data_IF_193777513246
#
_entry.id   IF_193777513246
#
_cell.length_a   1.000
_cell.length_b   1.000
_cell.length_c   1.000
_cell.angle_alpha   90.00
_cell.angle_beta   90.00
_cell.angle_gamma   90.00
#
_symmetry.space_group_name_H-M   'P 1'
#
loop_
_entity.id
_entity.type
_entity.pdbx_description
1 polymer ?
#
# COMPACT_ATOMS: atom_id res chain seq x y z
N UNK A 1 -25.53 7.06 8.48
CA UNK A 1 -26.50 6.53 7.57
C UNK A 1 -26.81 5.22 8.05
N UNK A 2 -28.13 4.25 7.76
CA UNK A 2 -28.29 3.04 8.20
C UNK A 2 -27.61 1.91 7.83
N UNK A 3 -26.86 0.82 7.28
CA UNK A 3 -26.48 0.43 6.83
C UNK A 3 -27.43 -0.99 5.71
N UNK A 4 -27.51 -0.68 4.63
CA UNK A 4 -28.63 -1.03 3.93
C UNK A 4 -28.13 -2.55 3.66
N UNK A 5 -28.98 -3.84 4.41
CA UNK A 5 -29.08 -5.04 4.35
C UNK A 5 -29.46 -5.34 2.84
N UNK A 6 -28.26 -6.26 2.13
CA UNK A 6 -28.33 -6.40 0.57
C UNK A 6 -29.10 -8.35 0.75
N UNK A 7 -30.09 -8.26 0.35
CA UNK A 7 -31.11 -9.45 0.14
C UNK A 7 -31.36 -10.33 -1.04
N UNK A 8 -31.23 -9.51 -2.23
CA UNK A 8 -30.87 -10.14 -3.71
C UNK A 8 -29.71 -10.69 -4.04
N UNK A 9 -29.58 -11.49 -4.80
CA UNK A 9 -28.71 -12.74 -5.20
C UNK A 9 -28.45 -12.52 -6.54
N UNK A 10 -27.25 -12.22 -7.14
CA UNK A 10 -26.80 -12.32 -8.66
C UNK A 10 -26.24 -12.99 -9.13
N UNK A 11 -26.75 -14.14 -10.10
CA UNK A 11 -25.54 -15.56 -9.90
C UNK A 11 -25.45 -15.06 -11.76
N UNK A 12 -23.95 -15.42 -12.86
CA UNK A 12 -23.69 -15.62 -13.81
C UNK A 12 -23.35 -16.82 -14.10
N UNK A 13 -23.18 -17.32 -15.15
CA UNK A 13 -22.72 -18.53 -16.14
C UNK A 13 -21.38 -18.14 -16.37
N UNK A 14 -20.05 -18.03 -16.22
CA UNK A 14 -18.95 -17.78 -16.55
C UNK A 14 -17.67 -19.11 -17.34
N UNK A 15 -17.39 -19.21 -18.44
CA UNK A 15 -16.21 -20.30 -18.74
C UNK A 15 -15.70 -20.26 -17.92
N UNK A 16 -14.19 -20.85 -18.08
CA UNK A 16 -13.39 -21.46 -17.28
C UNK A 16 -12.36 -20.24 -16.70
N UNK A 17 -12.08 -19.16 -18.63
CA UNK A 17 -11.23 -18.47 -18.53
C UNK A 17 -12.06 -16.98 -17.69
N UNK A 18 -12.90 -16.66 -17.78
CA UNK A 18 -13.74 -16.01 -17.41
C UNK A 18 -13.85 -15.69 -15.67
N UNK A 19 -13.85 -17.18 -15.46
CA UNK A 19 -13.46 -16.88 -14.25
C UNK A 19 -12.43 -16.68 -13.54
N UNK A 20 -11.60 -17.03 -13.90
CA UNK A 20 -10.27 -17.27 -13.40
C UNK A 20 -9.70 -15.79 -13.84
N UNK A 21 -9.72 -15.07 -14.41
CA UNK A 21 -9.80 -14.04 -14.92
C UNK A 21 -10.24 -13.03 -13.95
N UNK A 22 -12.03 -13.30 -13.49
CA UNK A 22 -12.21 -12.57 -12.26
C UNK A 22 -11.72 -12.82 -10.80
N UNK A 23 -11.31 -13.77 -10.68
CA UNK A 23 -10.90 -14.05 -9.80
C UNK A 23 -9.35 -13.61 -9.31
N UNK A 24 -8.54 -13.91 -10.62
CA UNK A 24 -7.03 -12.60 -10.30
C UNK A 24 -7.43 -11.08 -10.16
N UNK A 25 -8.34 -10.81 -11.24
CA UNK A 25 -8.64 -9.20 -10.52
C UNK A 25 -9.09 -9.15 -9.19
N UNK A 26 -10.34 -9.65 -9.09
CA UNK A 26 -10.55 -9.67 -7.70
C UNK A 26 -9.26 -9.51 -6.62
N UNK A 27 -8.84 -10.90 -6.99
CA UNK A 27 -7.33 -10.61 -5.61
C UNK A 27 -6.39 -9.29 -5.88
N UNK A 28 -6.11 -9.40 -6.84
CA UNK A 28 -5.62 -7.93 -7.26
C UNK A 28 -5.72 -6.51 -6.64
N UNK A 29 -7.19 -6.52 -6.95
CA UNK A 29 -7.88 -5.36 -6.14
C UNK A 29 -8.43 -5.40 -4.57
N UNK A 30 -7.62 -6.58 -3.98
CA UNK A 30 -7.93 -7.50 -2.58
C UNK A 30 -10.02 -7.57 -2.58
N UNK A 31 -9.90 -7.70 -3.50
CA UNK A 31 -11.71 -7.69 -3.28
C UNK A 31 -12.60 -9.58 -3.45
N UNK A 32 -13.57 -9.45 -2.53
CA UNK A 32 -14.22 -10.75 -3.19
C UNK A 32 -14.67 -11.34 -4.30
N UNK A 33 -15.06 -11.65 -4.80
CA UNK A 33 -15.33 -11.49 -6.64
C UNK A 33 -16.38 -10.98 -6.72
N UNK A 34 -17.72 -11.46 -6.09
CA UNK A 34 -19.00 -10.93 -5.94
C UNK A 34 -18.62 -9.35 -5.80
N UNK A 35 -17.70 -9.26 -4.87
CA UNK A 35 -17.64 -7.73 -4.46
C UNK A 35 -17.00 -7.04 -5.39
N UNK A 36 -16.03 -7.38 -6.31
CA UNK A 36 -15.23 -6.70 -7.51
C UNK A 36 -16.33 -6.72 -8.84
N UNK A 37 -17.24 -7.40 -8.80
CA UNK A 37 -17.98 -7.94 -10.33
C UNK A 37 -18.83 -6.78 -9.89
N UNK A 38 -19.65 -6.92 -8.40
CA UNK A 38 -20.66 -5.82 -8.06
C UNK A 38 -20.37 -4.44 -8.69
N UNK A 39 -19.04 -3.88 -7.59
CA UNK A 39 -18.30 -2.50 -7.71
C UNK A 39 -18.16 -1.99 -9.71
N UNK A 40 -17.34 -3.15 -10.10
CA UNK A 40 -17.23 -3.03 -11.48
C UNK A 40 -18.87 -2.56 -12.15
N UNK A 41 -19.35 -3.39 -12.03
CA UNK A 41 -20.69 -3.27 -12.48
C UNK A 41 -21.38 -2.18 -12.07
N UNK A 42 -21.21 -1.49 -11.29
CA UNK A 42 -22.34 -0.08 -11.04
C UNK A 42 -21.35 1.24 -10.78
N UNK A 43 -20.13 0.82 -11.32
CA UNK A 43 -19.23 1.96 -11.99
C UNK A 43 -17.97 2.13 -10.73
N UNK A 44 -17.72 1.59 -10.20
CA UNK A 44 -17.05 2.35 -8.77
C UNK A 44 -15.54 2.21 -9.41
N UNK A 45 -14.74 3.25 -8.62
CA UNK A 45 -13.19 3.25 -9.45
C UNK A 45 -12.69 2.09 -8.24
N UNK A 46 -12.23 0.96 -9.29
CA UNK A 46 -11.69 0.30 -8.15
C UNK A 46 -9.98 0.07 -8.52
N UNK A 47 -9.50 1.21 -7.39
CA UNK A 47 -7.98 0.64 -7.09
C UNK A 47 -6.78 -0.09 -6.84
N UNK A 48 -6.19 -0.88 -7.81
CA UNK A 48 -5.13 -2.14 -6.87
C UNK A 48 -4.50 -1.74 -5.76
N UNK A 49 -5.02 -3.16 -5.37
CA UNK A 49 -4.89 -2.87 -3.49
C UNK A 49 -3.21 -3.16 -3.59
N UNK A 50 -2.59 -3.88 -4.09
CA UNK A 50 -1.29 -3.27 -4.33
C UNK A 50 -0.35 -2.41 -4.46
N UNK A 51 0.06 -1.95 -3.79
CA UNK A 51 1.75 -1.36 -3.96
C UNK A 51 1.96 -1.69 -5.31
N UNK A 52 2.32 -0.73 -5.82
CA UNK A 52 3.09 -0.43 -7.02
C UNK A 52 4.88 -1.29 -6.39
N UNK A 53 5.39 -2.09 -7.51
CA UNK A 53 7.09 -2.12 -6.81
C UNK A 53 7.90 -1.03 -6.40
N UNK A 54 7.42 0.33 -7.02
CA UNK A 54 7.98 1.49 -6.55
C UNK A 54 7.51 1.87 -5.06
N UNK A 55 5.94 2.18 -5.11
CA UNK A 55 5.42 2.36 -3.84
C UNK A 55 6.29 1.19 -2.86
N UNK A 56 5.97 0.00 -2.63
CA UNK A 56 6.29 -0.86 -1.93
C UNK A 56 8.09 -0.60 -1.35
N UNK A 57 8.82 -0.33 -2.18
CA UNK A 57 10.23 0.15 -2.13
C UNK A 57 10.59 1.02 -1.10
N UNK A 58 9.72 2.37 -1.27
CA UNK A 58 9.47 3.31 -0.95
C UNK A 58 9.02 3.50 0.56
N UNK A 59 7.63 2.65 0.81
CA UNK A 59 7.17 1.97 2.41
C UNK A 59 8.67 1.40 3.04
N UNK A 60 8.93 0.41 2.17
CA UNK A 60 10.43 -0.06 3.19
C UNK A 60 11.37 0.85 3.26
N UNK A 61 11.95 2.05 2.77
CA UNK A 61 12.99 2.85 3.30
C UNK A 61 12.03 4.07 3.91
N UNK A 62 11.03 3.79 4.09
CA UNK A 62 10.36 5.38 5.45
C UNK A 62 10.36 4.01 6.51
N UNK A 63 9.93 3.10 6.85
CA UNK A 63 9.84 1.93 7.81
C UNK A 63 11.63 2.30 7.96
N UNK A 64 12.28 1.99 7.06
CA UNK A 64 14.00 2.16 7.98
C UNK A 64 14.21 3.31 8.35
N UNK A 65 13.73 4.74 7.80
CA UNK A 65 14.05 5.53 8.46
C UNK A 65 13.23 5.75 9.70
N UNK A 66 11.88 5.52 9.95
CA UNK A 66 11.27 5.68 11.29
C UNK A 66 12.00 4.96 12.26
N UNK A 67 12.63 3.55 11.92
CA UNK A 67 13.42 2.44 12.92
C UNK A 67 14.73 4.07 13.39
N UNK A 68 15.31 4.42 12.56
CA UNK A 68 16.38 4.84 12.48
C UNK A 68 16.41 5.60 13.26
N UNK A 69 15.36 6.91 13.45
CA UNK A 69 14.89 7.76 14.43
C UNK A 69 14.34 7.53 15.50
N UNK A 70 13.38 6.07 15.91
CA UNK A 70 13.31 6.03 17.20
C UNK A 70 14.70 5.53 17.44
N UNK A 71 15.48 4.70 17.04
CA UNK A 71 17.13 4.31 17.88
C UNK A 71 17.97 5.82 18.03
N UNK A 72 17.38 6.21 17.59
CA UNK A 72 18.00 7.99 17.85
C UNK A 72 17.45 8.55 19.38
N UNK A 73 16.27 8.80 19.11
CA UNK A 73 15.40 9.00 19.85
C UNK A 73 15.74 8.13 21.57
N UNK A 74 15.92 7.00 21.51
CA UNK A 74 16.30 6.34 22.66
C UNK A 74 17.49 6.48 23.09
N UNK A 75 18.63 6.50 22.07
CA UNK A 75 20.18 6.52 22.63
C UNK A 75 20.17 8.09 23.70
N UNK A 76 19.30 9.28 23.15
CA UNK A 76 19.39 10.67 23.56
C UNK A 76 18.40 10.00 24.62
N UNK A 77 17.71 9.48 25.03
CA UNK A 77 17.38 9.24 26.39
C UNK A 77 17.95 8.93 27.37
N UNK A 78 18.76 7.88 26.73
CA UNK A 78 20.21 7.07 27.83
C UNK A 78 20.93 7.73 28.07
N UNK A 79 20.99 9.31 27.44
CA UNK A 79 22.38 10.09 27.99
C UNK A 79 24.01 10.26 26.65
N UNK A 80 23.41 9.12 25.86
CA UNK A 80 24.38 9.05 24.64
C UNK A 80 24.28 9.90 23.68
N UNK A 81 25.38 10.95 23.41
CA UNK A 81 25.12 11.79 22.83
C UNK A 81 26.35 11.83 21.69
N UNK A 82 26.69 10.71 21.02
CA UNK A 82 27.03 10.55 19.53
C UNK A 82 25.91 10.29 18.58
N UNK A 83 25.98 11.50 17.64
CA UNK A 83 25.13 11.28 16.76
C UNK A 83 25.40 10.23 15.32
N UNK A 84 26.04 9.15 15.61
CA UNK A 84 25.96 8.23 14.73
C UNK A 84 25.08 7.52 14.11
N UNK A 85 24.10 8.07 14.47
CA UNK A 85 22.99 7.45 13.84
C UNK A 85 22.11 8.79 13.01
N UNK A 86 22.12 9.53 13.06
CA UNK A 86 22.45 10.52 12.79
C UNK A 86 22.39 10.67 11.31
N UNK A 87 23.93 10.36 10.80
CA UNK A 87 24.06 10.51 9.96
C UNK A 87 23.24 9.55 8.64
N UNK A 88 23.19 8.32 9.40
CA UNK A 88 22.35 7.30 9.15
C UNK A 88 21.19 7.53 7.96
N UNK A 89 19.84 8.33 9.29
CA UNK A 89 18.49 8.98 8.87
C UNK A 89 19.02 10.11 7.76
N UNK A 90 20.23 11.04 7.67
CA UNK A 90 20.07 12.12 7.21
C UNK A 90 20.64 11.59 5.53
N UNK A 91 21.43 10.69 5.18
CA UNK A 91 21.37 9.60 3.77
C UNK A 91 19.46 9.41 3.76
N UNK A 92 19.40 8.46 4.50
CA UNK A 92 17.61 8.31 3.77
C UNK A 92 16.79 8.89 3.71
N UNK A 93 16.87 10.56 4.12
CA UNK A 93 15.99 11.29 3.62
C UNK A 93 16.63 12.27 2.45
N UNK A 94 18.15 12.24 2.09
CA UNK A 94 18.55 12.28 1.00
C UNK A 94 17.96 11.50 -0.46
N UNK A 95 18.35 10.04 -0.08
CA UNK A 95 17.59 9.52 -1.07
C UNK A 95 16.00 9.45 -1.50
N UNK A 96 15.03 9.37 0.14
CA UNK A 96 13.97 9.80 -0.51
C UNK A 96 13.45 10.94 -1.20
N UNK A 97 13.87 11.97 -0.71
CA UNK A 97 13.61 13.45 -1.66
C UNK A 97 14.35 13.43 -2.73
N UNK A 98 15.48 12.48 -3.15
CA UNK A 98 15.66 12.25 -4.69
C UNK A 98 14.99 11.76 -5.37
N UNK A 99 14.08 10.69 -4.62
CA UNK A 99 13.38 9.96 -5.67
C UNK A 99 11.70 10.74 -5.46
N UNK A 100 11.80 11.41 -4.81
CA UNK A 100 10.09 12.16 -5.14
C UNK A 100 10.80 13.33 -6.32
N UNK A 101 11.79 13.93 -6.18
CA UNK A 101 12.17 15.28 -7.16
C UNK A 101 11.95 14.24 -8.48
N UNK A 102 12.27 13.49 -8.80
CA UNK A 102 12.38 12.71 -9.52
C UNK A 102 11.53 11.93 -10.02
N UNK A 103 10.15 11.59 -9.59
CA UNK A 103 9.55 10.91 -10.53
C UNK A 103 8.32 12.15 -10.29
N UNK A 104 8.41 13.11 -10.41
CA UNK A 104 7.92 14.58 -10.33
C UNK A 104 7.96 15.10 -11.80
N UNK A 105 8.37 14.21 -12.39
CA UNK A 105 8.21 14.85 -14.02
C UNK A 105 7.53 13.57 -14.75
#
# INVERSE_FOLDING_TARGET
MAVVKRTKIFRVRLTFTENALIKRKAKDAGRTQSRFVREAALGVEIKPKQFTDDEKALYKTLVGLANNMNQIAKRYNIGDRMYLELDKALVDIRIIIQRLLSSGR
#
